data_IF_773531024095
#
_entry.id   IF_773531024095
#
_cell.length_a   1.000
_cell.length_b   1.000
_cell.length_c   1.000
_cell.angle_alpha   90.00
_cell.angle_beta   90.00
_cell.angle_gamma   90.00
#
_symmetry.space_group_name_H-M   'P 1'
#
loop_
_entity.id
_entity.type
_entity.pdbx_description
1 polymer ?
#
# COMPACT_ATOMS: atom_id res chain seq x y z
N UNK A 1 19.59 3.18 11.57
CA UNK A 1 17.85 2.31 10.94
C UNK A 1 16.54 3.35 12.28
N UNK A 2 16.82 2.66 13.21
CA UNK A 2 15.97 3.26 14.72
C UNK A 2 15.75 4.26 14.21
N UNK A 3 16.78 5.83 14.73
CA UNK A 3 16.54 7.14 14.41
C UNK A 3 15.56 7.53 13.41
N UNK A 4 15.72 6.87 12.60
CA UNK A 4 14.66 7.03 10.89
C UNK A 4 13.54 6.80 10.95
N UNK A 5 13.24 5.70 11.35
CA UNK A 5 12.07 5.11 12.15
C UNK A 5 10.84 6.17 12.90
N UNK A 6 12.29 6.43 14.05
CA UNK A 6 11.59 7.54 15.22
C UNK A 6 11.15 8.14 14.63
N UNK A 7 11.68 8.93 13.61
CA UNK A 7 11.86 10.40 12.80
C UNK A 7 10.54 10.18 12.49
N UNK A 8 10.72 9.66 11.70
CA UNK A 8 9.12 8.98 11.14
C UNK A 8 7.10 8.71 12.13
N UNK A 9 7.46 7.98 12.72
CA UNK A 9 6.81 7.74 13.98
C UNK A 9 6.51 9.69 14.77
N UNK A 10 7.29 9.85 14.61
CA UNK A 10 7.24 11.33 15.06
C UNK A 10 6.55 12.46 14.74
N UNK A 11 6.84 12.18 13.08
CA UNK A 11 5.97 12.90 12.37
C UNK A 11 4.61 12.20 11.87
N UNK A 12 4.00 11.08 12.36
CA UNK A 12 2.69 10.56 12.19
C UNK A 12 1.84 10.95 14.10
N UNK A 13 2.78 11.30 14.74
CA UNK A 13 2.54 11.92 16.09
C UNK A 13 1.77 13.37 15.76
N UNK A 14 2.72 14.14 15.34
CA UNK A 14 2.32 15.64 14.56
C UNK A 14 0.53 15.22 13.96
N UNK A 15 0.51 14.34 13.64
CA UNK A 15 -0.87 13.86 12.85
C UNK A 15 -1.75 13.19 13.21
N UNK A 16 -1.55 12.60 14.74
CA UNK A 16 -2.82 12.09 16.00
C UNK A 16 -4.29 11.96 15.44
N UNK A 17 -4.54 13.89 15.49
CA UNK A 17 -5.70 14.03 15.23
C UNK A 17 -6.58 13.55 13.89
N UNK A 18 -5.59 13.27 12.80
CA UNK A 18 -6.06 13.14 11.61
C UNK A 18 -6.19 11.15 11.47
N UNK A 19 -5.39 10.73 11.75
CA UNK A 19 -5.48 9.37 12.57
C UNK A 19 -6.81 9.51 13.22
N UNK A 20 -6.91 9.69 14.20
CA UNK A 20 -8.21 9.68 15.09
C UNK A 20 -9.31 9.88 14.48
N UNK A 21 -9.63 11.10 13.49
CA UNK A 21 -10.54 11.05 12.57
C UNK A 21 -10.96 9.87 11.55
N UNK A 22 -9.69 9.50 11.10
CA UNK A 22 -9.76 8.36 9.94
C UNK A 22 -10.43 7.23 10.34
N UNK A 23 -9.96 7.07 11.72
CA UNK A 23 -10.50 5.74 12.93
C UNK A 23 -11.88 5.81 13.20
N UNK A 24 -12.33 6.89 13.46
CA UNK A 24 -13.71 7.62 13.90
C UNK A 24 -14.82 7.51 12.64
N UNK A 25 -14.00 7.70 11.47
CA UNK A 25 -14.96 7.68 9.72
C UNK A 25 -15.32 6.48 9.89
N UNK A 26 -14.05 5.75 9.74
CA UNK A 26 -14.23 4.16 9.36
C UNK A 26 -15.27 3.10 10.28
N UNK A 27 -15.14 3.38 12.03
CA UNK A 27 -16.12 2.91 12.51
C UNK A 27 -17.69 3.47 12.39
N UNK A 28 -17.64 5.02 11.82
CA UNK A 28 -18.89 5.24 11.57
C UNK A 28 -19.48 4.88 10.02
N UNK A 29 -18.95 4.58 8.90
CA UNK A 29 -19.07 3.74 7.85
C UNK A 29 -19.69 2.26 8.21
N UNK A 30 -18.90 1.70 9.33
CA UNK A 30 -19.29 0.22 9.66
C UNK A 30 -19.79 0.16 10.46
N UNK A 31 -20.98 1.29 11.16
CA UNK A 31 -22.34 1.58 11.88
C UNK A 31 -23.12 1.65 11.00
N UNK A 32 -23.22 2.77 9.91
CA UNK A 32 -24.12 2.69 8.56
C UNK A 32 -24.44 1.79 7.96
N UNK A 33 -23.43 0.54 7.98
CA UNK A 33 -23.38 -0.72 7.07
C UNK A 33 -22.67 -0.55 5.63
N UNK A 34 -21.67 0.81 5.41
CA UNK A 34 -20.92 0.05 4.40
C UNK A 34 -20.06 -0.80 4.80
N UNK A 35 -19.84 -1.74 3.14
CA UNK A 35 -19.42 -2.81 3.37
C UNK A 35 -18.02 -2.76 3.52
N UNK A 36 -17.82 -3.97 4.55
CA UNK A 36 -16.31 -3.52 5.50
C UNK A 36 -15.53 -4.19 4.84
N UNK A 37 -15.36 -4.68 3.62
CA UNK A 37 -14.19 -4.68 2.71
C UNK A 37 -13.58 -3.52 2.06
N UNK A 38 -14.85 -2.51 1.61
CA UNK A 38 -14.24 -1.16 1.24
C UNK A 38 -13.58 -0.76 2.23
N UNK A 39 -13.90 -0.19 3.15
CA UNK A 39 -13.33 0.37 4.94
C UNK A 39 -12.23 0.36 5.30
N UNK A 40 -11.62 -1.69 5.17
CA UNK A 40 -10.39 -2.14 5.26
C UNK A 40 -9.45 -1.56 4.07
N UNK A 41 -9.84 -1.78 2.49
CA UNK A 41 -9.25 -1.68 1.88
C UNK A 41 -8.80 0.32 2.22
N UNK A 42 -9.68 0.81 1.80
CA UNK A 42 -9.81 2.70 1.80
C UNK A 42 -8.82 3.13 3.04
N UNK A 43 -8.77 2.59 4.56
CA UNK A 43 -7.78 2.79 5.31
C UNK A 43 -6.84 2.26 5.44
N UNK A 44 -6.10 1.10 4.51
CA UNK A 44 -5.07 0.80 4.50
C UNK A 44 -4.36 0.91 3.19
N UNK A 45 -4.57 1.66 2.44
CA UNK A 45 -4.02 2.33 1.09
C UNK A 45 -4.00 3.78 1.61
N UNK A 46 -4.65 4.51 2.70
CA UNK A 46 -4.35 5.84 2.94
C UNK A 46 -3.09 5.47 3.94
N UNK A 47 -3.13 4.67 4.75
CA UNK A 47 -2.24 4.81 6.01
C UNK A 47 -1.29 4.44 5.12
N UNK A 48 -0.93 3.75 3.92
CA UNK A 48 0.11 3.38 3.17
C UNK A 48 0.91 4.70 2.58
N UNK A 49 0.12 5.31 2.13
CA UNK A 49 0.55 6.59 1.52
C UNK A 49 1.12 7.61 2.25
N UNK A 50 1.33 7.47 3.87
CA UNK A 50 2.15 8.43 5.02
C UNK A 50 3.18 8.02 4.42
N UNK A 51 3.80 7.34 3.98
CA UNK A 51 5.73 6.60 3.54
C UNK A 51 5.53 7.54 1.85
N UNK A 52 4.35 8.06 1.77
CA UNK A 52 4.89 9.21 0.83
C UNK A 52 4.96 10.48 1.42
N UNK A 53 4.18 10.97 2.15
CA UNK A 53 4.43 11.74 2.77
C UNK A 53 5.46 11.87 3.29
N UNK A 54 5.99 11.42 4.25
CA UNK A 54 7.07 11.16 4.70
C UNK A 54 8.46 11.36 4.06
N UNK A 55 8.16 10.55 2.42
CA UNK A 55 9.66 10.73 1.47
C UNK A 55 9.23 12.35 0.95
N UNK A 56 8.21 12.94 1.37
CA UNK A 56 8.08 14.20 0.71
C UNK A 56 8.25 14.86 1.45
N UNK A 57 8.28 15.17 2.80
CA UNK A 57 8.81 15.86 4.02
C UNK A 57 10.59 16.08 3.69
N UNK A 58 11.12 14.95 3.32
CA UNK A 58 12.50 14.91 3.47
C UNK A 58 13.28 15.54 2.19
N UNK A 59 12.65 15.57 1.30
CA UNK A 59 12.99 16.06 0.01
C UNK A 59 12.43 17.80 -0.16
N UNK A 60 11.94 18.09 1.19
CA UNK A 60 11.40 19.43 1.47
C UNK A 60 12.60 20.18 1.79
N UNK A 61 12.41 21.49 0.80
CA UNK A 61 13.77 22.40 1.31
C UNK A 61 15.23 21.62 0.95
N UNK A 62 15.22 20.44 -0.23
CA UNK A 62 16.97 19.80 -0.43
C UNK A 62 17.13 19.29 0.89
N UNK A 63 15.97 18.69 2.08
CA UNK A 63 16.10 17.94 3.31
C UNK A 63 16.97 16.68 2.96
N UNK A 64 17.51 16.31 1.81
CA UNK A 64 18.05 15.13 1.62
C UNK A 64 20.12 15.39 1.70
N UNK A 65 20.07 16.81 1.46
CA UNK A 65 21.79 17.08 1.86
C UNK A 65 21.71 17.30 3.16
N UNK A 66 20.78 17.47 3.58
CA UNK A 66 21.11 17.29 5.38
C UNK A 66 21.22 16.45 6.00
N UNK A 67 20.20 15.33 5.66
CA UNK A 67 20.18 14.01 5.85
C UNK A 67 21.11 12.97 5.94
N UNK A 68 21.17 12.96 4.73
CA UNK A 68 22.88 12.48 4.22
C UNK A 68 24.55 13.06 5.03
N UNK A 69 24.32 14.02 5.55
CA UNK A 69 25.00 14.31 6.94
C UNK A 69 25.24 13.30 8.06
N UNK A 70 24.17 12.86 8.06
CA UNK A 70 24.20 12.14 9.42
C UNK A 70 24.40 11.01 8.76
N UNK A 71 25.18 9.99 9.78
CA UNK A 71 26.17 8.22 9.72
C UNK A 71 24.66 7.61 9.34
N UNK A 72 24.06 8.08 8.29
CA UNK A 72 23.09 6.97 7.40
C UNK A 72 23.65 6.75 5.99
N UNK A 73 23.35 5.39 5.84
CA UNK A 73 23.69 5.04 4.28
C UNK A 73 22.62 4.79 3.62
N UNK A 74 22.79 5.00 2.10
CA UNK A 74 21.88 5.39 1.31
C UNK A 74 21.02 3.55 1.01
N UNK A 75 21.34 2.45 1.87
CA UNK A 75 20.50 1.71 1.66
C UNK A 75 19.65 1.28 3.03
N UNK A 76 20.12 2.10 4.14
CA UNK A 76 19.14 2.32 4.92
C UNK A 76 18.59 3.29 4.83
N UNK A 77 18.02 4.24 4.13
CA UNK A 77 17.11 5.17 4.07
C UNK A 77 16.22 4.33 3.45
N UNK A 78 16.60 3.63 1.96
CA UNK A 78 15.66 2.78 1.42
C UNK A 78 14.91 2.08 1.88
N UNK A 79 15.83 0.76 2.45
CA UNK A 79 15.15 -0.04 3.43
C UNK A 79 14.20 0.37 4.46
N UNK A 80 14.30 1.65 4.99
CA UNK A 80 13.69 1.99 6.65
C UNK A 80 12.46 2.67 5.93
N UNK A 81 12.57 3.58 4.55
CA UNK A 81 10.57 3.38 3.99
C UNK A 81 9.96 2.09 3.50
N UNK A 82 10.27 1.19 3.44
CA UNK A 82 9.45 0.23 2.91
C UNK A 82 8.98 -0.42 4.38
N UNK A 83 10.15 -0.46 5.05
CA UNK A 83 9.60 -0.76 6.93
C UNK A 83 8.53 -0.46 7.37
N UNK A 84 8.65 1.37 6.94
CA UNK A 84 7.87 2.09 7.45
C UNK A 84 6.20 2.18 6.88
N UNK A 85 6.38 1.83 5.50
CA UNK A 85 4.97 1.35 4.78
C UNK A 85 4.30 0.20 5.18
N UNK A 86 5.39 -0.67 5.44
CA UNK A 86 4.68 -1.74 5.93
C UNK A 86 3.74 -1.58 6.98
N UNK A 87 4.91 -1.34 8.48
CA UNK A 87 4.66 -1.01 9.96
C UNK A 87 3.44 -0.58 9.81
N UNK A 88 2.75 1.15 9.27
CA UNK A 88 2.00 2.19 9.24
C UNK A 88 0.58 1.21 7.89
N UNK A 89 1.18 0.44 7.17
CA UNK A 89 -0.09 -0.03 6.40
C UNK A 89 -0.33 -1.46 6.91
N UNK A 90 0.47 -1.95 7.46
CA UNK A 90 0.33 -3.11 8.09
C UNK A 90 -0.47 -3.12 9.21
N UNK A 91 0.08 -2.17 10.45
CA UNK A 91 -1.05 -1.37 12.02
C UNK A 91 -2.64 -0.87 11.32
N UNK A 92 -2.44 -0.23 10.22
CA UNK A 92 -4.14 0.23 10.27
C UNK A 92 -4.83 -0.88 9.53
N UNK A 93 -4.21 -1.82 8.72
CA UNK A 93 -5.07 -3.27 8.38
C UNK A 93 -5.56 -3.91 9.83
N UNK A 94 -4.88 -4.08 10.21
CA UNK A 94 -5.21 -4.75 11.58
C UNK A 94 -5.90 -3.94 12.31
N UNK A 95 -6.14 -2.73 12.77
CA UNK A 95 -7.24 -1.77 13.86
C UNK A 95 -8.09 -1.98 12.86
N UNK A 96 -8.54 -1.66 11.64
CA UNK A 96 -9.65 -1.63 10.93
C UNK A 96 -10.08 -3.04 10.83
N UNK A 97 -9.90 -4.18 11.01
CA UNK A 97 -10.02 -5.31 10.44
C UNK A 97 -10.96 -5.35 12.07
N UNK A 98 -9.95 -5.47 12.80
CA UNK A 98 -10.30 -5.65 14.60
C UNK A 98 -11.85 -5.12 14.38
N UNK A 99 -11.86 -4.16 14.19
CA UNK A 99 -13.31 -2.84 14.30
C UNK A 99 -14.13 -3.40 13.42
N UNK A 100 -13.99 -4.00 12.03
CA UNK A 100 -14.75 -4.60 12.08
C UNK A 100 -15.41 -6.08 12.09
N UNK A 101 -14.46 -6.76 12.48
CA UNK A 101 -14.72 -7.96 13.31
C UNK A 101 -15.97 -7.65 15.07
N UNK A 102 -15.43 -6.94 15.72
CA UNK A 102 -16.42 -6.44 16.36
C UNK A 102 -17.76 -5.89 16.03
N UNK A 103 -17.83 -4.82 15.23
CA UNK A 103 -19.27 -4.88 14.51
C UNK A 103 -19.50 -5.73 13.82
N UNK A 104 -19.81 -6.80 12.86
CA UNK A 104 -20.18 -8.32 12.51
C UNK A 104 -20.30 -8.94 13.92
N UNK A 105 -19.38 -8.85 14.94
CA UNK A 105 -20.03 -9.79 15.65
C UNK A 105 -21.40 -9.30 16.67
N UNK A 106 -21.38 -7.63 16.86
CA UNK A 106 -22.33 -7.16 17.29
C UNK A 106 -23.99 -6.98 16.71
N UNK A 107 -23.55 -7.33 14.98
CA UNK A 107 -24.44 -7.60 14.31
C UNK A 107 -24.98 -9.54 14.19
N UNK A 108 -24.82 -10.15 14.69
CA UNK A 108 -24.88 -11.33 14.70
C UNK A 108 -24.66 -11.85 13.18
N UNK A 109 -23.48 -11.17 12.33
CA UNK A 109 -23.18 -11.87 10.92
C UNK A 109 -22.23 -12.88 10.80
N UNK A 110 -22.28 -13.83 10.08
CA UNK A 110 -21.69 -15.06 9.40
C UNK A 110 -20.04 -14.49 8.55
N UNK A 111 -19.39 -14.80 8.71
CA UNK A 111 -17.87 -14.73 7.84
C UNK A 111 -16.91 -14.24 8.17
N UNK A 112 -16.55 -14.48 9.55
CA UNK A 112 -15.29 -13.82 10.17
C UNK A 112 -14.11 -14.37 9.38
N UNK A 113 -14.04 -15.36 9.11
CA UNK A 113 -12.60 -16.21 8.02
C UNK A 113 -12.34 -15.41 6.65
N UNK A 114 -13.77 -15.10 5.65
CA UNK A 114 -13.54 -14.31 4.83
C UNK A 114 -13.50 -12.55 4.76
N UNK A 115 -13.79 -12.32 6.11
CA UNK A 115 -13.37 -10.70 6.53
C UNK A 115 -11.99 -10.83 6.32
N UNK A 116 -11.47 -12.08 7.24
CA UNK A 116 -9.64 -11.67 7.39
C UNK A 116 -8.64 -12.16 6.06
N UNK A 117 -9.25 -12.97 5.36
CA UNK A 117 -9.27 -13.47 4.07
C UNK A 117 -8.85 -11.77 3.25
N UNK A 118 -10.17 -11.13 3.10
CA UNK A 118 -10.13 -10.09 2.50
C UNK A 118 -9.04 -9.05 3.09
N UNK A 119 -9.28 -9.09 4.36
CA UNK A 119 -8.16 -7.95 4.77
C UNK A 119 -7.03 -8.45 4.60
N UNK A 120 -6.12 -9.58 4.72
CA UNK A 120 -5.07 -10.01 4.04
C UNK A 120 -4.96 -9.74 2.21
N UNK A 121 -5.48 -9.89 1.97
CA UNK A 121 -5.21 -9.77 0.26
C UNK A 121 -5.30 -8.02 0.24
N UNK A 122 -5.99 -7.34 0.87
CA UNK A 122 -5.90 -6.18 0.74
C UNK A 122 -4.34 -5.27 1.53
N UNK A 123 -3.86 -5.99 2.46
CA UNK A 123 -2.19 -5.95 2.65
C UNK A 123 -1.18 -6.16 1.77
N UNK A 124 -1.73 -7.23 0.76
CA UNK A 124 -0.95 -8.06 -0.16
C UNK A 124 -1.08 -6.62 -1.49
N UNK A 125 -2.35 -6.33 -1.50
CA UNK A 125 -2.16 -5.16 -2.89
C UNK A 125 -1.43 -3.85 -1.88
N UNK A 126 -1.63 -3.22 -1.25
CA UNK A 126 -1.12 -2.32 -0.58
C UNK A 126 0.54 -2.54 -0.48
N UNK A 127 1.35 -3.56 -0.24
CA UNK A 127 2.41 -4.06 -0.26
C UNK A 127 3.23 -4.07 -2.00
N UNK A 128 2.16 -4.29 -2.80
CA UNK A 128 2.51 -4.35 -4.37
C UNK A 128 2.15 -2.97 -4.64
N UNK A 129 1.43 -2.11 -3.85
CA UNK A 129 1.25 -0.21 -4.13
C UNK A 129 2.72 0.19 -4.07
N UNK A 130 3.09 -0.07 -2.86
CA UNK A 130 4.48 0.74 -2.18
C UNK A 130 5.80 0.54 -3.10
N UNK A 131 5.58 -1.27 -3.79
CA UNK A 131 6.74 -1.59 -4.35
C UNK A 131 6.23 -0.56 -6.07
N UNK A 132 5.16 0.06 -5.96
CA UNK A 132 5.43 0.98 -7.38
C UNK A 132 5.91 2.48 -7.12
N UNK A 133 5.24 3.15 -5.94
CA UNK A 133 5.04 4.37 -5.86
C UNK A 133 6.43 4.51 -5.05
N UNK A 134 6.86 4.07 -3.81
CA UNK A 134 8.32 4.06 -3.72
C UNK A 134 9.72 4.34 -4.57
N UNK A 135 9.89 3.81 -5.17
CA UNK A 135 10.76 3.40 -6.44
C UNK A 135 10.87 4.98 -7.29
N UNK A 136 9.23 5.52 -7.57
CA UNK A 136 9.32 6.28 -8.39
C UNK A 136 9.00 8.08 -7.85
N UNK A 137 8.60 7.47 -6.30
CA UNK A 137 8.88 8.89 -5.59
C UNK A 137 10.45 8.72 -5.57
N UNK A 138 11.06 8.32 -5.58
CA UNK A 138 12.75 8.32 -5.18
C UNK A 138 13.51 9.09 -6.58
N UNK A 139 13.03 8.69 -7.94
CA UNK A 139 13.80 8.59 -8.74
C UNK A 139 13.10 10.01 -9.40
N UNK A 140 11.97 10.38 -9.47
CA UNK A 140 11.27 11.62 -9.68
C UNK A 140 11.10 12.75 -8.63
N UNK A 141 11.31 12.51 -7.43
CA UNK A 141 10.75 13.31 -6.56
C UNK A 141 9.65 13.23 -6.44
N UNK A 142 9.18 14.47 -5.50
CA UNK A 142 7.90 14.64 -5.20
C UNK A 142 6.59 14.97 -6.30
N UNK A 143 6.87 16.12 -6.97
CA UNK A 143 6.52 17.20 -7.64
C UNK A 143 5.79 16.46 -8.72
N UNK A 144 7.54 15.76 -9.54
CA UNK A 144 7.33 14.89 -10.86
C UNK A 144 6.99 13.64 -10.74
N UNK A 145 6.92 12.83 -9.38
CA UNK A 145 6.65 11.91 -9.06
C UNK A 145 4.70 11.74 -8.73
N UNK A 146 4.53 12.10 -8.68
CA UNK A 146 3.14 12.64 -8.78
C UNK A 146 2.46 12.32 -10.11
N UNK A 147 2.92 13.39 -11.06
CA UNK A 147 2.34 13.22 -12.10
C UNK A 147 3.18 11.76 -12.72
N UNK A 148 3.89 11.02 -12.28
CA UNK A 148 4.88 10.07 -13.46
C UNK A 148 3.40 8.40 -12.87
N UNK A 149 3.29 9.09 -11.87
CA UNK A 149 2.25 7.92 -11.27
C UNK A 149 0.74 7.92 -11.94
N UNK A 150 0.57 9.32 -12.39
CA UNK A 150 -0.75 9.59 -12.85
C UNK A 150 -0.71 8.52 -14.59
N UNK A 151 0.12 9.03 -14.78
CA UNK A 151 0.87 8.17 -15.93
C UNK A 151 0.48 6.70 -15.87
N UNK A 152 1.11 6.25 -14.88
CA UNK A 152 1.19 5.27 -14.75
C UNK A 152 0.08 4.19 -14.73
N UNK A 153 -0.86 4.67 -13.62
CA UNK A 153 -1.83 4.78 -13.57
C UNK A 153 -2.87 4.61 -14.99
N UNK A 154 -3.10 5.27 -15.16
CA UNK A 154 -3.65 5.45 -16.59
C UNK A 154 -3.01 4.62 -17.81
N UNK A 155 -1.81 4.26 -17.52
CA UNK A 155 -1.72 2.91 -18.59
C UNK A 155 -1.73 1.14 -18.44
N UNK A 156 -1.96 1.71 -16.81
CA UNK A 156 -2.90 0.03 -16.42
C UNK A 156 -4.49 0.05 -16.96
N UNK A 157 -5.10 1.31 -16.39
CA UNK A 157 -6.39 1.55 -17.43
C UNK A 157 -6.56 1.02 -18.81
N UNK A 158 -5.82 2.19 -19.64
CA UNK A 158 -5.46 1.71 -21.06
C UNK A 158 -4.99 0.23 -21.21
N UNK A 159 -4.19 -0.24 -20.54
CA UNK A 159 -3.74 -1.77 -20.90
C UNK A 159 -5.19 -2.71 -20.57
N UNK A 160 -6.33 -2.48 -19.44
CA UNK A 160 -6.78 -2.74 -18.79
C UNK A 160 -8.04 -3.38 -20.17
N UNK A 161 -8.52 -1.54 -20.40
CA UNK A 161 -9.15 -1.79 -21.89
C UNK A 161 -9.06 -2.35 -23.16
N UNK A 162 -7.83 -2.22 -23.51
CA UNK A 162 -7.15 -3.14 -24.59
C UNK A 162 -7.36 -4.68 -24.45
N UNK A 163 -7.27 -5.09 -22.90
CA UNK A 163 -7.59 -6.19 -22.74
C UNK A 163 -8.79 -7.06 -22.98
N UNK A 164 -9.63 -6.35 -22.43
CA UNK A 164 -10.74 -6.53 -22.52
C UNK A 164 -11.48 -6.64 -23.67
N UNK A 165 -10.87 -5.60 -24.62
CA UNK A 165 -11.56 -5.78 -26.19
C UNK A 165 -11.48 -6.70 -27.11
N UNK A 166 -9.72 -6.83 -26.91
CA UNK A 166 -8.74 -8.19 -27.44
C UNK A 166 -10.16 -9.29 -27.12
N UNK A 167 -10.35 -9.83 -25.98
CA UNK A 167 -10.58 -10.71 -25.10
C UNK A 167 -12.70 -11.08 -25.98
N UNK A 168 -12.64 -9.53 -25.99
CA UNK A 168 -14.32 -9.60 -26.78
C UNK A 168 -14.12 -10.62 -27.99
N UNK A 169 -13.04 -9.67 -28.87
CA UNK A 169 -12.65 -9.46 -30.17
C UNK A 169 -12.34 -11.34 -30.46
N UNK A 170 -11.74 -11.81 -29.62
CA UNK A 170 -11.09 -13.35 -29.58
C UNK A 170 -12.61 -14.53 -29.49
N UNK A 171 -13.41 -13.79 -28.73
CA UNK A 171 -14.67 -14.93 -28.03
C UNK A 171 -13.73 -15.46 -26.72
N UNK A 172 -12.90 -14.60 -26.02
CA UNK A 172 -12.06 -15.36 -24.91
C UNK A 172 -13.16 -15.08 -23.51
N UNK A 173 -13.93 -16.13 -23.36
CA UNK A 173 -14.87 -16.18 -22.41
C UNK A 173 -14.31 -15.81 -21.11
N UNK A 174 -14.21 -14.24 -20.77
CA UNK A 174 -13.22 -13.80 -19.28
C UNK A 174 -13.97 -14.41 -18.40
N UNK A 175 -15.11 -14.95 -18.18
CA UNK A 175 -15.80 -15.60 -17.08
C UNK A 175 -15.47 -16.81 -16.54
N UNK A 176 -14.85 -17.82 -17.35
CA UNK A 176 -14.31 -18.94 -17.03
C UNK A 176 -13.23 -19.15 -16.32
N UNK A 177 -12.08 -17.71 -16.86
CA UNK A 177 -10.72 -17.37 -16.41
C UNK A 177 -11.40 -17.42 -14.76
N UNK A 178 -12.50 -15.92 -14.68
CA UNK A 178 -12.40 -15.86 -13.35
C UNK A 178 -13.14 -17.03 -12.36
N UNK A 179 -13.99 -17.70 -12.90
CA UNK A 179 -14.47 -19.07 -12.70
C UNK A 179 -13.45 -20.15 -12.05
N UNK A 180 -12.37 -20.24 -12.84
CA UNK A 180 -11.24 -21.18 -12.46
C UNK A 180 -10.23 -20.55 -11.40
N UNK A 181 -10.39 -18.86 -10.98
CA UNK A 181 -9.67 -17.96 -10.30
C UNK A 181 -10.19 -18.21 -8.88
N UNK A 182 -11.34 -18.13 -9.40
CA UNK A 182 -12.29 -18.28 -8.11
C UNK A 182 -12.81 -19.85 -7.31
N UNK A 183 -12.39 -20.67 -7.95
CA UNK A 183 -12.26 -22.09 -7.75
C UNK A 183 -11.44 -22.85 -6.58
N UNK A 184 -10.11 -22.25 -6.62
CA UNK A 184 -9.05 -22.49 -6.15
C UNK A 184 -9.83 -22.20 -4.92
N UNK A 185 -9.14 -22.65 -3.57
CA UNK A 185 -8.96 -22.80 -2.34
C UNK A 185 -8.19 -21.66 -1.91
N UNK A 186 -8.32 -20.42 -1.10
CA UNK A 186 -8.01 -19.42 -0.75
C UNK A 186 -6.76 -19.33 -0.69
N UNK A 187 -6.49 -20.86 0.37
CA UNK A 187 -5.28 -21.04 0.81
C UNK A 187 -3.84 -20.77 -0.36
N UNK A 188 -3.84 -21.48 -1.44
CA UNK A 188 -2.87 -21.32 -2.50
C UNK A 188 -2.95 -20.10 -3.28
N UNK A 189 -4.10 -19.59 -3.10
CA UNK A 189 -4.42 -18.09 -3.59
C UNK A 189 -3.55 -17.44 -2.98
N UNK A 190 -3.73 -17.04 -1.76
CA UNK A 190 -3.15 -15.85 -0.97
C UNK A 190 -1.63 -17.00 -0.56
N UNK A 191 -0.84 -17.64 -0.57
CA UNK A 191 0.36 -17.89 -0.71
C UNK A 191 0.99 -17.58 -1.58
N UNK A 192 0.49 -17.96 -3.62
CA UNK A 192 0.97 -17.41 -4.45
C UNK A 192 1.24 -15.71 -4.18
N UNK A 193 0.19 -15.28 -4.12
CA UNK A 193 -0.16 -13.63 -3.67
C UNK A 193 1.30 -13.50 -2.92
N UNK A 194 1.13 -13.61 -1.78
CA UNK A 194 2.24 -13.38 -0.75
C UNK A 194 3.55 -13.47 -1.55
N UNK A 195 3.75 -14.28 -2.17
CA UNK A 195 4.91 -14.96 -2.72
C UNK A 195 5.67 -13.46 -3.73
N UNK A 196 4.40 -13.23 -4.53
CA UNK A 196 4.36 -12.28 -5.86
C UNK A 196 4.83 -10.82 -5.25
N UNK A 197 3.57 -10.85 -4.01
CA UNK A 197 4.62 -9.55 -3.23
C UNK A 197 5.59 -9.27 -2.60
N UNK A 198 6.27 -10.35 -2.36
CA UNK A 198 7.55 -10.23 -1.73
C UNK A 198 8.68 -10.43 -2.62
N UNK A 199 8.42 -10.92 -3.73
CA UNK A 199 9.45 -10.54 -4.98
C UNK A 199 9.14 -9.27 -5.66
N UNK A 200 8.20 -8.97 -5.86
CA UNK A 200 8.06 -6.95 -5.84
C UNK A 200 8.39 -6.30 -5.52
N UNK A 201 8.36 -6.59 -4.20
CA UNK A 201 8.74 -5.57 -2.93
C UNK A 201 10.50 -5.89 -2.63
N UNK A 202 11.20 -7.11 -2.89
CA UNK A 202 12.20 -7.16 -3.21
C UNK A 202 12.97 -6.08 -4.42
N UNK A 203 12.59 -6.87 -5.36
CA UNK A 203 12.81 -6.16 -6.73
C UNK A 203 12.85 -4.80 -6.52
N UNK A 204 11.68 -4.27 -5.88
CA UNK A 204 11.52 -2.38 -6.10
C UNK A 204 12.66 -2.17 -5.05
N UNK A 205 13.07 -2.87 -3.97
CA UNK A 205 14.18 -2.50 -2.97
C UNK A 205 15.73 -1.90 -3.86
N UNK A 206 15.79 -3.29 -4.34
CA UNK A 206 17.18 -3.32 -5.40
C UNK A 206 16.98 -1.74 -6.19
N UNK A 207 16.01 -1.60 -7.12
CA UNK A 207 15.64 -0.40 -8.00
C UNK A 207 15.58 0.67 -6.87
N UNK A 208 14.91 1.11 -5.83
CA UNK A 208 15.06 2.26 -5.01
C UNK A 208 16.50 2.35 -4.41
N UNK A 209 17.52 1.29 -3.93
CA UNK A 209 18.91 1.53 -3.88
C UNK A 209 19.71 2.31 -4.69
N UNK A 210 19.42 1.51 -6.09
CA UNK A 210 20.12 1.67 -7.36
C UNK A 210 19.95 3.18 -7.68
N UNK A 211 18.68 3.67 -8.24
CA UNK A 211 18.26 5.22 -7.72
C UNK A 211 19.02 6.11 -6.80
N UNK A 212 18.98 5.69 -5.18
CA UNK A 212 19.79 6.47 -4.12
C UNK A 212 20.99 6.91 -4.37
N UNK A 213 21.58 5.93 -5.02
CA UNK A 213 22.77 5.66 -5.21
C UNK A 213 23.55 6.61 -6.14
N UNK A 214 22.61 6.79 -7.41
CA UNK A 214 23.01 7.47 -8.43
C UNK A 214 22.72 8.88 -7.79
N UNK A 215 21.57 9.20 -6.93
CA UNK A 215 21.40 10.82 -6.66
C UNK A 215 22.44 11.45 -6.59
N UNK A 216 22.74 13.13 -7.28
CA UNK A 216 24.08 13.89 -6.60
C UNK A 216 22.76 14.68 -5.53
N UNK A 217 23.22 15.31 -4.36
CA UNK A 217 22.66 16.41 -3.96
C UNK A 217 23.65 17.11 -3.81
#
# INVERSE_FOLDING_TARGET
MKGLLIKDLLLLKNQQRFFLLIFFMSAGMLLVGVNSVFVINYVTLIFTMFTLSSISYDEFDNGYAFLFTLPITRNQYAAEKYVFGFVTGGSACIIVTVIALIMNFVRGGAGTLELLITALLYLFMSLLFMAVVVPVQLKFGTEKGRIVLIFIIGLIFAAGFIVVKAAKTFQLDLSTVIAALTSFAAGPVITVLLLISLAAVYGSYLISVNIMKKKQF
#
